data_IF_811890706565
#
_entry.id   IF_811890706565
#
_cell.length_a   1.000
_cell.length_b   1.000
_cell.length_c   1.000
_cell.angle_alpha   90.00
_cell.angle_beta   90.00
_cell.angle_gamma   90.00
#
_symmetry.space_group_name_H-M   'P 1'
#
loop_
_entity.id
_entity.type
_entity.pdbx_description
1 polymer ?
#
# COMPACT_ATOMS: atom_id res chain seq x y z
N UNK A 1 25.25 -1.51 21.09
CA UNK A 1 24.35 -0.39 21.43
C UNK A 1 22.92 -1.40 21.65
N UNK A 2 22.45 -1.47 22.86
CA UNK A 2 20.92 -2.02 23.33
C UNK A 2 20.25 -1.08 22.49
N UNK A 3 19.46 -2.02 21.31
CA UNK A 3 18.11 -1.01 21.07
C UNK A 3 17.15 -0.65 22.43
N UNK A 4 16.92 0.03 22.73
CA UNK A 4 15.76 0.99 23.66
C UNK A 4 14.57 0.40 23.27
N UNK A 5 14.00 -0.79 22.98
CA UNK A 5 12.52 -0.52 22.52
C UNK A 5 11.78 0.57 23.03
N UNK A 6 11.35 1.22 22.08
CA UNK A 6 10.27 2.42 22.44
C UNK A 6 8.55 1.57 22.18
N UNK A 7 8.44 1.62 23.19
CA UNK A 7 6.91 1.36 23.49
C UNK A 7 6.68 2.53 23.77
N UNK A 8 5.15 2.66 22.58
CA UNK A 8 4.41 3.82 22.56
C UNK A 8 3.10 3.10 23.33
N UNK A 9 1.91 4.29 23.39
CA UNK A 9 0.45 3.53 23.35
C UNK A 9 -0.05 2.90 22.41
N UNK A 10 -0.42 1.63 22.57
CA UNK A 10 -0.96 1.09 21.44
C UNK A 10 -1.90 1.14 20.49
N UNK A 11 -2.80 1.94 21.10
CA UNK A 11 -4.26 2.48 20.14
C UNK A 11 -3.52 4.01 20.12
N UNK A 12 -3.20 4.43 18.98
CA UNK A 12 -2.74 6.48 18.33
C UNK A 12 -3.92 6.50 17.38
N UNK A 13 -4.62 7.53 18.27
CA UNK A 13 -6.11 8.41 17.16
C UNK A 13 -5.29 9.19 16.77
N UNK A 14 -5.86 9.92 15.79
CA UNK A 14 -5.04 10.87 14.66
C UNK A 14 -7.29 11.87 14.12
N UNK A 15 -6.66 13.08 14.36
CA UNK A 15 -8.27 13.55 13.99
C UNK A 15 -7.71 14.21 12.80
N UNK A 16 -8.51 14.20 12.14
CA UNK A 16 -7.96 14.92 10.60
C UNK A 16 -9.47 15.94 10.81
N UNK A 17 -9.51 16.93 10.36
CA UNK A 17 -10.44 17.98 9.82
C UNK A 17 -11.50 18.11 8.72
N UNK A 18 -12.21 17.25 9.30
CA UNK A 18 -13.02 16.40 8.33
C UNK A 18 -14.84 17.57 8.00
N UNK A 19 -14.53 18.61 8.55
CA UNK A 19 -15.81 19.69 9.02
C UNK A 19 -16.55 20.18 7.56
N UNK A 20 -15.45 20.25 6.04
CA UNK A 20 -16.19 20.46 5.04
C UNK A 20 -16.91 19.24 4.14
N UNK A 21 -16.74 17.87 4.76
CA UNK A 21 -17.39 16.98 4.67
C UNK A 21 -19.03 17.23 5.13
N UNK A 22 -19.66 16.21 4.17
CA UNK A 22 -20.83 15.78 4.66
C UNK A 22 -20.87 14.43 5.31
N UNK A 23 -19.47 14.10 5.57
CA UNK A 23 -19.76 12.30 6.12
C UNK A 23 -18.95 12.39 7.10
N UNK A 24 -18.76 11.87 8.14
CA UNK A 24 -17.72 11.01 9.33
C UNK A 24 -17.05 9.40 8.63
N UNK A 25 -15.65 9.75 8.48
CA UNK A 25 -14.95 8.35 7.91
C UNK A 25 -13.96 8.47 9.42
N UNK A 26 -14.13 6.90 9.43
CA UNK A 26 -13.95 6.27 11.10
C UNK A 26 -12.84 5.29 10.08
N UNK A 27 -11.74 4.95 10.34
CA UNK A 27 -10.48 4.12 9.60
C UNK A 27 -10.03 3.35 11.04
N UNK A 28 -9.73 2.22 11.20
CA UNK A 28 -8.86 1.52 12.47
C UNK A 28 -7.82 0.56 11.74
N UNK A 29 -6.61 1.24 11.95
CA UNK A 29 -5.76 -0.01 11.00
C UNK A 29 -5.07 -1.01 12.20
N UNK A 30 -4.83 -2.48 12.20
CA UNK A 30 -4.02 -3.14 13.54
C UNK A 30 -2.92 -2.96 12.22
N UNK A 31 -1.58 -2.44 12.45
CA UNK A 31 -0.62 -2.60 11.92
C UNK A 31 0.55 -3.61 12.17
N UNK A 32 0.35 -4.67 11.26
CA UNK A 32 1.39 -5.91 11.50
C UNK A 32 2.33 -5.79 10.44
N UNK A 33 3.49 -6.37 11.16
CA UNK A 33 4.88 -6.75 10.16
C UNK A 33 4.62 -7.87 9.07
N UNK A 34 4.98 -7.10 7.78
CA UNK A 34 4.30 -8.12 6.81
C UNK A 34 5.45 -9.13 6.90
N UNK A 35 4.89 -10.62 7.36
CA UNK A 35 6.06 -12.09 7.48
C UNK A 35 5.02 -12.66 6.88
N UNK A 36 5.77 -13.72 5.84
CA UNK A 36 5.25 -14.66 5.11
C UNK A 36 4.02 -15.77 5.66
N UNK A 37 4.70 -16.08 6.80
CA UNK A 37 3.79 -16.99 7.76
C UNK A 37 2.44 -16.68 8.25
N UNK A 38 2.18 -15.07 8.03
CA UNK A 38 0.86 -15.03 8.81
C UNK A 38 0.20 -14.43 7.62
N UNK A 39 0.76 -13.86 6.70
CA UNK A 39 0.06 -12.84 5.28
C UNK A 39 -0.83 -13.58 4.97
N UNK A 40 -1.36 -15.14 4.55
CA UNK A 40 -2.31 -15.63 4.07
C UNK A 40 -3.10 -15.39 5.27
N UNK A 41 -2.62 -15.59 6.31
CA UNK A 41 -4.13 -15.82 7.67
C UNK A 41 -4.24 -14.56 8.03
N UNK A 42 -3.54 -13.45 7.71
CA UNK A 42 -4.53 -11.65 7.58
C UNK A 42 -5.46 -11.55 6.58
N UNK A 43 -5.04 -12.28 5.22
CA UNK A 43 -6.13 -12.11 4.26
C UNK A 43 -6.99 -12.52 4.61
N UNK A 44 -6.82 -13.90 4.98
CA UNK A 44 -8.16 -14.96 5.15
C UNK A 44 -9.04 -14.35 5.87
N UNK A 45 -8.32 -13.50 7.71
CA UNK A 45 -9.23 -12.52 8.48
C UNK A 45 -10.12 -11.60 7.94
N UNK A 46 -9.46 -10.61 7.01
CA UNK A 46 -10.07 -9.90 6.23
C UNK A 46 -11.71 -9.96 5.72
N UNK A 47 -11.49 -11.47 4.59
CA UNK A 47 -12.75 -12.06 4.28
C UNK A 47 -13.28 -12.37 5.01
N UNK A 48 -13.16 -13.79 6.02
CA UNK A 48 -14.13 -13.60 6.96
C UNK A 48 -15.21 -13.21 7.93
N UNK A 49 -14.07 -12.23 8.52
CA UNK A 49 -15.07 -11.20 9.33
C UNK A 49 -15.95 -9.90 8.62
N UNK A 50 -15.61 -10.03 7.35
CA UNK A 50 -17.09 -9.39 6.39
C UNK A 50 -18.13 -10.05 6.48
N UNK A 51 -18.47 -11.09 7.29
CA UNK A 51 -19.59 -12.37 7.25
C UNK A 51 -19.94 -12.16 7.93
N UNK A 52 -20.04 -11.55 9.22
CA UNK A 52 -20.91 -10.90 10.56
C UNK A 52 -20.11 -11.12 11.56
N UNK A 53 -20.61 -10.36 12.70
CA UNK A 53 -20.30 -10.45 13.98
C UNK A 53 -21.34 -10.87 14.94
N UNK A 54 -21.36 -11.04 16.34
CA UNK A 54 -22.12 -11.34 17.21
C UNK A 54 -23.49 -10.83 17.28
N UNK A 55 -23.65 -9.37 17.22
CA UNK A 55 -24.85 -8.70 16.99
C UNK A 55 -25.18 -8.56 15.61
N UNK A 56 -24.32 -8.43 14.32
CA UNK A 56 -25.11 -8.78 13.17
C UNK A 56 -24.24 -10.27 12.59
N UNK A 57 -25.30 -11.15 12.79
CA UNK A 57 -24.59 -12.91 12.85
C UNK A 57 -24.25 -12.96 10.79
N UNK A 58 -25.12 -12.32 10.57
CA UNK A 58 -24.79 -12.50 8.46
C UNK A 58 -24.32 -11.37 7.91
N UNK A 59 -24.00 -11.19 6.76
CA UNK A 59 -23.92 -10.41 5.51
C UNK A 59 -25.28 -9.15 5.25
N UNK A 60 -26.31 -10.23 5.63
CA UNK A 60 -27.78 -9.42 5.62
C UNK A 60 -28.30 -8.52 6.64
N UNK A 61 -27.78 -8.83 7.89
CA UNK A 61 -27.75 -8.38 9.04
C UNK A 61 -27.11 -7.17 8.80
N UNK A 62 -25.41 -7.26 8.54
CA UNK A 62 -24.38 -6.46 8.38
C UNK A 62 -25.37 -5.03 7.16
N UNK A 63 -25.91 -5.54 6.14
CA UNK A 63 -26.30 -4.81 5.06
C UNK A 63 -27.33 -3.77 6.04
N UNK A 64 -28.24 -4.68 6.40
CA UNK A 64 -29.55 -3.94 7.66
C UNK A 64 -29.41 -2.75 7.80
N UNK A 65 -28.20 -3.37 9.25
CA UNK A 65 -27.80 -2.02 9.88
C UNK A 65 -26.85 -0.45 9.55
N UNK A 66 -26.13 -1.41 7.75
CA UNK A 66 -25.61 -0.11 7.24
C UNK A 66 -27.16 0.78 6.64
N UNK A 67 -27.91 0.22 6.32
CA UNK A 67 -29.10 0.95 5.71
C UNK A 67 -29.85 1.77 7.01
N UNK A 68 -29.80 1.22 8.16
CA UNK A 68 -30.85 1.62 9.31
C UNK A 68 -29.65 3.34 9.77
N UNK A 69 -28.44 3.41 9.08
CA UNK A 69 -27.13 4.19 9.32
C UNK A 69 -27.57 5.08 8.05
N UNK A 70 -28.63 4.95 7.20
CA UNK A 70 -28.83 6.15 6.10
C UNK A 70 -27.38 5.38 5.19
N UNK A 71 -27.58 4.19 4.73
CA UNK A 71 -26.47 3.82 3.76
C UNK A 71 -25.21 3.60 3.92
N UNK A 72 -25.11 3.73 5.33
CA UNK A 72 -23.28 3.62 5.73
C UNK A 72 -22.43 2.86 4.71
N UNK A 73 -21.19 3.11 4.53
CA UNK A 73 -20.09 2.13 3.95
C UNK A 73 -18.93 1.77 4.55
N UNK A 74 -19.05 0.80 4.94
CA UNK A 74 -18.04 -0.21 5.91
C UNK A 74 -17.72 -1.45 4.79
N UNK A 75 -16.30 -1.54 5.52
CA UNK A 75 -15.02 -2.60 4.78
C UNK A 75 -14.21 -3.16 5.95
N UNK A 76 -13.94 -4.15 5.48
CA UNK A 76 -12.49 -5.18 6.32
C UNK A 76 -11.67 -5.48 5.04
N UNK A 77 -10.93 -4.87 5.26
CA UNK A 77 -9.79 -5.30 4.06
C UNK A 77 -8.06 -5.31 4.84
N UNK A 78 -7.60 -6.21 3.36
CA UNK A 78 -5.91 -5.59 3.61
C UNK A 78 -5.60 -4.88 2.96
N UNK A 79 -4.69 -3.81 3.23
CA UNK A 79 -3.38 -3.09 2.76
C UNK A 79 -2.64 -2.98 2.84
N UNK A 80 -1.47 -3.20 1.67
CA UNK A 80 0.55 -3.69 2.08
C UNK A 80 0.55 -1.65 1.65
N UNK A 81 1.72 -1.77 2.60
CA UNK A 81 2.01 -0.01 2.77
C UNK A 81 3.61 -0.34 3.53
N UNK A 82 4.48 -0.63 2.55
CA UNK A 82 5.89 -0.87 2.89
C UNK A 82 5.93 -2.24 3.08
N UNK A 83 6.84 -2.33 4.39
CA UNK A 83 6.73 -3.38 5.03
C UNK A 83 5.63 -3.89 6.06
N UNK A 84 4.43 -3.28 5.96
CA UNK A 84 3.15 -3.24 6.83
C UNK A 84 2.13 -3.88 5.93
N UNK A 85 1.35 -4.99 6.88
CA UNK A 85 0.51 -5.61 6.63
C UNK A 85 -0.79 -4.94 7.31
N UNK A 86 -1.35 -4.37 6.80
CA UNK A 86 -2.74 -3.62 7.68
C UNK A 86 -4.00 -4.07 7.20
N UNK A 87 -4.79 -4.68 8.61
CA UNK A 87 -5.96 -5.12 8.59
C UNK A 87 -6.41 -4.29 8.84
N UNK A 88 -7.37 -3.29 7.96
CA UNK A 88 -8.37 -2.33 8.20
C UNK A 88 -9.52 -2.84 8.46
N UNK A 89 -10.23 -1.95 9.39
CA UNK A 89 -11.73 -1.88 9.20
C UNK A 89 -12.44 -0.04 8.81
N UNK A 90 -13.18 -0.22 8.21
CA UNK A 90 -13.56 1.16 7.92
C UNK A 90 -15.10 1.01 7.86
N UNK A 91 -15.61 2.75 8.08
CA UNK A 91 -16.89 3.45 8.11
C UNK A 91 -17.22 4.28 7.94
N UNK A 92 -17.47 4.75 6.81
CA UNK A 92 -18.13 6.54 6.71
C UNK A 92 -19.69 6.26 6.54
N UNK A 93 -19.84 7.33 7.33
CA UNK A 93 -21.76 7.72 7.28
C UNK A 93 -21.86 9.09 7.53
N UNK A 94 -23.18 9.46 7.19
CA UNK A 94 -23.73 10.72 6.95
C UNK A 94 -23.29 11.34 8.71
N UNK A 95 -23.00 12.43 8.54
CA UNK A 95 -23.00 13.47 9.51
C UNK A 95 -24.20 13.48 10.85
N UNK A 96 -25.30 13.24 9.77
CA UNK A 96 -26.50 12.91 10.47
C UNK A 96 -26.97 11.41 11.58
N UNK A 97 -26.12 11.06 11.31
CA UNK A 97 -25.86 9.28 11.94
C UNK A 97 -25.15 9.92 13.45
N UNK A 98 -25.39 9.43 14.77
CA UNK A 98 -24.90 9.30 15.80
C UNK A 98 -23.64 8.76 15.92
N UNK A 99 -22.30 9.69 16.20
CA UNK A 99 -20.91 9.43 15.94
C UNK A 99 -21.25 7.87 16.89
N UNK A 100 -21.93 7.77 17.94
CA UNK A 100 -21.47 6.69 18.84
C UNK A 100 -21.75 5.25 18.57
N UNK A 101 -22.87 5.68 17.67
CA UNK A 101 -23.67 4.96 17.00
C UNK A 101 -22.58 4.02 15.90
N UNK A 102 -21.90 4.80 14.98
CA UNK A 102 -20.77 4.50 14.70
C UNK A 102 -19.71 3.57 15.19
N UNK A 103 -19.28 4.15 15.88
CA UNK A 103 -18.20 3.79 16.64
C UNK A 103 -18.62 2.59 17.43
N UNK A 104 -19.89 2.34 17.96
CA UNK A 104 -20.42 1.22 18.45
C UNK A 104 -20.43 -0.15 17.21
N UNK A 105 -20.52 0.06 16.21
CA UNK A 105 -20.87 -0.89 15.35
C UNK A 105 -19.45 -1.18 14.62
N UNK A 106 -18.71 -0.15 14.80
CA UNK A 106 -17.17 -0.66 14.44
C UNK A 106 -16.33 -1.46 15.60
N UNK A 107 -16.94 -0.78 16.57
CA UNK A 107 -16.33 -1.75 17.78
C UNK A 107 -16.98 -3.21 18.04
N UNK A 108 -18.16 -3.44 17.42
CA UNK A 108 -19.01 -4.64 17.39
C UNK A 108 -18.07 -5.65 16.05
N UNK A 109 -17.46 -5.04 15.10
CA UNK A 109 -17.27 -5.53 13.96
C UNK A 109 -15.83 -6.34 14.53
N UNK A 110 -15.38 -5.50 15.51
CA UNK A 110 -13.75 -5.94 15.69
C UNK A 110 -13.52 -6.70 16.97
N UNK A 111 -14.37 -6.29 17.98
CA UNK A 111 -14.34 -7.38 19.65
C UNK A 111 -15.08 -8.39 19.38
N UNK A 112 -16.51 -8.37 18.60
CA UNK A 112 -16.93 -9.47 18.85
C UNK A 112 -17.50 -10.47 17.47
N UNK A 113 -16.14 -11.01 17.12
CA UNK A 113 -16.40 -11.69 16.16
C UNK A 113 -17.34 -13.30 16.51
N UNK A 114 -17.49 -13.48 15.15
CA UNK A 114 -18.70 -15.10 14.85
C UNK A 114 -17.66 -16.10 15.24
N UNK A 115 -17.59 -16.34 16.55
CA UNK A 115 -16.43 -17.30 17.21
C UNK A 115 -17.35 -18.23 18.14
N UNK A 116 -16.92 -20.00 18.14
CA UNK A 116 -17.66 -20.73 19.06
C UNK A 116 -16.26 -21.51 19.67
N UNK A 117 -17.35 -21.24 21.12
CA UNK A 117 -16.22 -22.19 21.57
C UNK A 117 -14.32 -22.52 21.35
N UNK A 118 -13.72 -20.77 21.23
CA UNK A 118 -12.48 -20.55 20.82
C UNK A 118 -11.91 -20.55 19.12
N UNK A 119 -13.02 -21.18 18.73
CA UNK A 119 -12.73 -21.21 16.91
C UNK A 119 -13.82 -20.68 16.19
N UNK A 120 -13.01 -19.90 15.28
CA UNK A 120 -14.30 -19.61 13.92
C UNK A 120 -15.07 -21.03 13.22
N UNK A 121 -16.21 -20.46 13.00
CA UNK A 121 -16.86 -21.68 12.31
C UNK A 121 -16.36 -22.53 11.14
N UNK A 122 -16.32 -23.85 11.45
CA UNK A 122 -15.12 -24.52 10.22
C UNK A 122 -15.90 -24.25 8.70
N UNK A 123 -17.19 -24.41 8.46
CA UNK A 123 -17.63 -23.88 7.32
C UNK A 123 -17.49 -22.99 7.01
N UNK A 124 -17.51 -21.79 7.35
CA UNK A 124 -17.58 -20.49 7.47
C UNK A 124 -16.41 -20.12 6.79
N UNK A 125 -14.70 -20.87 7.08
CA UNK A 125 -13.27 -20.37 7.19
C UNK A 125 -13.65 -21.04 5.67
N UNK A 126 -14.02 -22.84 5.90
CA UNK A 126 -13.73 -23.25 4.61
C UNK A 126 -14.38 -22.85 3.18
N UNK A 127 -15.73 -21.92 3.08
CA UNK A 127 -16.21 -20.71 2.53
C UNK A 127 -15.41 -19.68 2.13
N UNK A 128 -15.06 -18.76 2.85
CA UNK A 128 -13.64 -18.01 2.66
C UNK A 128 -12.63 -18.19 1.85
N UNK A 129 -11.55 -19.58 2.43
CA UNK A 129 -10.94 -20.05 1.70
C UNK A 129 -11.11 -19.80 0.27
N UNK A 130 -11.92 -20.63 -0.10
CA UNK A 130 -12.60 -20.89 -1.75
C UNK A 130 -12.73 -19.36 -2.24
N UNK A 131 -13.14 -18.39 -1.81
CA UNK A 131 -13.27 -17.36 -2.17
C UNK A 131 -11.81 -16.81 -2.09
N UNK A 132 -11.29 -16.75 -1.04
CA UNK A 132 -9.95 -15.97 -1.23
C UNK A 132 -8.75 -16.87 -2.40
N UNK A 133 -8.92 -18.25 -2.34
CA UNK A 133 -8.26 -19.03 -3.25
C UNK A 133 -8.61 -18.14 -5.03
N UNK A 134 -10.11 -18.34 -5.01
CA UNK A 134 -9.75 -17.51 -6.33
C UNK A 134 -9.85 -16.40 -6.09
N UNK A 135 -9.85 -15.37 -5.46
CA UNK A 135 -9.13 -13.85 -5.78
C UNK A 135 -7.34 -13.91 -5.98
N UNK A 136 -6.44 -15.06 -5.44
CA UNK A 136 -5.55 -15.19 -5.65
C UNK A 136 -5.26 -15.41 -7.10
N UNK A 137 -6.13 -16.36 -7.50
CA UNK A 137 -5.85 -16.80 -8.93
C UNK A 137 -6.60 -15.53 -10.00
N UNK A 138 -7.37 -14.99 -9.69
CA UNK A 138 -7.89 -13.81 -10.83
C UNK A 138 -6.86 -12.44 -10.54
N UNK A 139 -5.99 -12.71 -9.81
CA UNK A 139 -4.69 -11.62 -9.28
C UNK A 139 -3.17 -11.98 -10.31
N UNK A 140 -3.74 -13.32 -11.06
CA UNK A 140 -2.71 -13.93 -12.18
C UNK A 140 -3.29 -13.55 -13.64
N UNK A 141 -4.25 -13.42 -13.63
CA UNK A 141 -4.98 -12.86 -14.70
C UNK A 141 -4.86 -11.59 -15.42
N UNK A 142 -4.56 -10.46 -14.63
CA UNK A 142 -4.00 -9.43 -15.28
C UNK A 142 -2.83 -9.34 -15.44
N UNK A 143 -2.44 -9.49 -16.66
CA UNK A 143 -0.42 -9.89 -16.65
C UNK A 143 0.13 -8.42 -16.54
N UNK A 144 -0.31 -7.14 -16.25
CA UNK A 144 0.05 -5.73 -15.85
C UNK A 144 0.67 -5.76 -14.60
N UNK A 145 -0.58 -6.35 -13.67
CA UNK A 145 -0.46 -6.31 -12.62
C UNK A 145 0.06 -7.51 -11.98
N UNK A 146 0.18 -8.90 -12.61
CA UNK A 146 1.12 -9.75 -12.20
C UNK A 146 2.45 -9.56 -12.68
N UNK A 147 2.76 -9.31 -13.38
CA UNK A 147 4.73 -8.70 -14.21
C UNK A 147 4.91 -7.74 -12.66
N UNK A 148 3.91 -6.82 -12.14
CA UNK A 148 4.36 -6.02 -11.18
C UNK A 148 4.87 -6.37 -10.12
N UNK A 149 4.01 -7.25 -9.49
CA UNK A 149 3.79 -7.92 -8.20
C UNK A 149 5.12 -8.78 -8.20
N UNK A 150 4.76 -9.91 -9.63
CA UNK A 150 6.66 -10.57 -9.45
C UNK A 150 7.88 -9.76 -9.96
N UNK A 151 7.86 -8.70 -10.19
CA UNK A 151 8.98 -7.94 -10.62
C UNK A 151 9.13 -6.77 -9.09
N UNK A 152 8.10 -7.31 -8.34
CA UNK A 152 8.65 -6.59 -6.77
C UNK A 152 8.98 -7.55 -5.85
N UNK A 153 8.38 -8.88 -6.23
CA UNK A 153 8.98 -9.96 -5.39
C UNK A 153 10.83 -10.41 -5.80
N UNK A 154 11.24 -10.15 -6.63
CA UNK A 154 12.21 -10.62 -7.19
C UNK A 154 13.21 -8.99 -6.98
N UNK A 155 12.78 -8.12 -7.24
CA UNK A 155 13.32 -6.55 -6.58
C UNK A 155 13.77 -6.78 -5.33
N UNK A 156 12.87 -6.98 -4.73
CA UNK A 156 12.92 -6.58 -3.09
C UNK A 156 13.12 -8.26 -2.64
N UNK A 157 13.64 -9.30 -2.88
CA UNK A 157 13.73 -10.68 -2.41
C UNK A 157 14.54 -10.61 -1.44
N UNK A 158 14.01 -11.43 -0.26
CA UNK A 158 14.73 -11.52 0.82
C UNK A 158 14.62 -10.67 1.84
N UNK A 159 13.66 -9.63 1.49
CA UNK A 159 13.09 -8.51 2.20
C UNK A 159 11.63 -8.60 2.89
N UNK A 160 10.73 -8.26 3.52
CA UNK A 160 9.30 -8.28 3.51
C UNK A 160 8.64 -7.35 2.72
N UNK A 161 9.19 -6.96 1.92
CA UNK A 161 8.64 -5.92 0.69
C UNK A 161 8.40 -6.77 -0.63
N UNK A 162 8.87 -7.91 -0.37
CA UNK A 162 8.34 -9.15 -1.41
C UNK A 162 7.61 -9.75 -1.27
N UNK A 163 7.03 -9.80 -0.09
CA UNK A 163 5.89 -10.75 0.69
C UNK A 163 4.84 -10.43 0.18
N UNK A 164 3.76 -11.23 -0.43
CA UNK A 164 2.16 -10.79 -0.96
C UNK A 164 1.45 -10.20 0.14
N UNK A 165 0.43 -9.40 0.36
CA UNK A 165 0.06 -9.10 1.95
C UNK A 165 -1.64 -9.80 1.55
N UNK A 166 -1.87 -10.35 0.20
CA UNK A 166 -2.67 -10.87 -0.09
C UNK A 166 -2.38 -12.25 0.30
N UNK A 167 -1.57 -12.89 0.20
CA UNK A 167 -1.32 -14.44 1.16
C UNK A 167 -0.91 -15.29 -0.08
N UNK A 168 -0.81 -16.66 -0.16
CA UNK A 168 -0.84 -17.65 -0.94
C UNK A 168 -1.34 -18.34 -0.84
N UNK A 169 -1.45 -19.37 -1.98
CA UNK A 169 -2.73 -19.81 -2.18
C UNK A 169 -2.25 -21.17 -1.39
N UNK A 170 -1.25 -21.69 -1.66
CA UNK A 170 -0.48 -23.05 -1.13
C UNK A 170 -0.36 -23.23 0.64
N UNK A 171 -1.18 -21.87 1.47
CA UNK A 171 -0.79 -21.61 2.92
C UNK A 171 -2.18 -22.12 3.00
N UNK A 172 -3.74 -21.58 2.39
CA UNK A 172 -4.85 -22.00 3.14
C UNK A 172 -5.17 -23.22 3.44
N UNK A 173 -4.84 -24.46 2.88
CA UNK A 173 -5.53 -25.85 3.36
C UNK A 173 -4.47 -26.22 4.79
N UNK A 174 -3.63 -25.33 5.33
CA UNK A 174 -2.85 -25.60 6.55
C UNK A 174 -3.90 -24.77 7.99
N UNK A 175 -5.09 -23.63 7.60
CA UNK A 175 -5.48 -22.69 8.47
C UNK A 175 -6.67 -23.46 8.39
N UNK A 176 -7.02 -23.76 9.59
CA UNK A 176 -8.36 -24.03 10.33
C UNK A 176 -8.71 -22.75 11.13
N UNK A 177 -10.45 -23.10 11.88
CA UNK A 177 -10.80 -22.02 12.40
C UNK A 177 -10.02 -21.53 13.87
N UNK A 178 -9.40 -22.62 14.65
CA UNK A 178 -8.98 -22.52 15.55
C UNK A 178 -7.88 -21.80 15.50
N UNK A 179 -7.03 -22.11 14.92
CA UNK A 179 -5.72 -21.72 14.86
C UNK A 179 -5.55 -20.06 14.15
N UNK A 180 -6.96 -20.04 13.00
CA UNK A 180 -7.39 -18.05 12.50
C UNK A 180 -7.93 -17.39 14.35
N UNK A 181 -8.47 -18.15 14.59
CA UNK A 181 -9.11 -17.44 16.13
C UNK A 181 -7.73 -17.12 16.74
N UNK A 182 -7.46 -18.27 17.34
CA UNK A 182 -5.80 -17.34 18.06
C UNK A 182 -5.20 -16.82 17.77
N UNK A 183 -4.46 -16.61 16.66
CA UNK A 183 -4.17 -15.56 15.69
C UNK A 183 -4.52 -14.43 15.83
N UNK A 184 -6.18 -14.24 15.35
CA UNK A 184 -7.03 -12.59 15.70
C UNK A 184 -7.21 -12.41 16.86
N UNK A 185 -6.99 -13.58 17.98
CA UNK A 185 -6.88 -12.67 19.50
C UNK A 185 -5.75 -12.24 19.90
N UNK A 186 -4.63 -12.76 19.30
CA UNK A 186 -3.02 -11.98 19.49
C UNK A 186 -3.11 -11.19 18.72
N UNK A 187 -3.83 -10.45 17.46
CA UNK A 187 -3.74 -9.34 16.85
C UNK A 187 -4.19 -8.84 17.60
N UNK A 188 -5.57 -8.76 18.26
CA UNK A 188 -6.33 -8.04 19.21
C UNK A 188 -5.53 -7.44 20.36
N UNK A 189 -4.59 -8.52 20.91
CA UNK A 189 -4.01 -8.12 22.23
C UNK A 189 -2.50 -7.26 22.17
N UNK A 190 -1.68 -7.48 21.19
CA UNK A 190 -0.61 -7.16 20.64
C UNK A 190 0.52 -6.53 19.52
N UNK A 191 -1.17 -6.22 18.33
CA UNK A 191 -0.53 -5.32 17.99
C UNK A 191 -0.53 -3.74 17.39
N UNK A 192 0.16 -3.11 17.66
CA UNK A 192 -0.09 -1.13 16.92
C UNK A 192 -1.66 -1.29 16.41
N UNK A 193 -2.37 -0.35 17.04
CA UNK A 193 -3.57 0.23 16.61
C UNK A 193 -3.99 1.55 16.36
N UNK A 194 -3.80 1.92 15.07
CA UNK A 194 -3.84 3.45 14.69
C UNK A 194 -5.57 3.71 14.12
N UNK A 195 -5.99 4.64 14.34
CA UNK A 195 -7.47 5.02 14.61
C UNK A 195 -7.55 7.11 13.73
N UNK A 196 -7.84 6.69 12.48
CA UNK A 196 -7.90 7.68 11.75
C UNK A 196 -9.91 8.17 11.91
N UNK A 197 -9.76 9.28 12.22
CA UNK A 197 -11.36 10.23 12.47
C UNK A 197 -11.18 11.28 11.69
N UNK A 198 -11.38 11.21 10.19
CA UNK A 198 -11.62 12.54 9.08
C UNK A 198 -13.63 12.85 9.64
N UNK A 199 -13.57 14.19 10.41
CA UNK A 199 -14.90 14.50 10.77
C UNK A 199 -14.80 15.95 11.73
N UNK A 200 -15.79 16.19 12.51
CA UNK A 200 -15.96 17.03 13.52
C UNK A 200 -14.97 17.31 14.34
N UNK A 201 -14.37 18.16 14.85
CA UNK A 201 -13.54 18.09 15.97
C UNK A 201 -14.36 18.30 17.20
N UNK A 202 -15.38 18.75 17.16
CA UNK A 202 -16.16 18.34 18.51
C UNK A 202 -16.42 17.11 19.06
N UNK A 203 -16.69 16.29 17.80
CA UNK A 203 -16.67 14.31 18.28
C UNK A 203 -15.04 14.15 19.22
N UNK A 204 -14.33 14.93 19.26
CA UNK A 204 -13.36 14.34 19.50
C UNK A 204 -13.34 13.45 20.86
N UNK A 205 -13.78 13.64 21.73
CA UNK A 205 -14.40 13.24 23.18
C UNK A 205 -14.69 12.01 23.17
N UNK A 206 -15.83 11.21 21.97
CA UNK A 206 -16.42 9.87 21.50
C UNK A 206 -15.47 9.49 20.80
N UNK A 207 -14.53 9.91 19.97
CA UNK A 207 -13.25 9.02 19.36
C UNK A 207 -12.46 8.08 20.06
N UNK A 208 -11.90 9.50 21.21
CA UNK A 208 -10.60 9.20 22.10
C UNK A 208 -11.15 8.36 23.03
N UNK A 209 -12.43 7.82 22.96
CA UNK A 209 -13.24 6.87 24.47
C UNK A 209 -12.51 5.69 23.20
N UNK A 210 -12.55 5.31 22.14
CA UNK A 210 -11.67 3.83 21.51
C UNK A 210 -10.43 3.59 21.99
N UNK A 211 -9.60 4.44 22.79
CA UNK A 211 -8.45 4.00 23.26
C UNK A 211 -8.88 2.70 24.18
N UNK A 212 -9.85 2.93 25.12
CA UNK A 212 -10.48 2.00 25.88
C UNK A 212 -10.52 0.69 25.18
N UNK A 213 -10.46 0.64 24.36
CA UNK A 213 -10.83 -1.23 23.64
C UNK A 213 -9.43 -1.46 23.26
N UNK A 214 -8.50 -0.94 23.13
CA UNK A 214 -6.94 -1.46 22.55
C UNK A 214 -6.17 -0.96 24.19
N UNK A 215 -6.33 -1.63 25.09
CA UNK A 215 -5.31 -1.15 25.95
C UNK A 215 -4.02 -1.61 25.97
N UNK A 216 -2.94 -0.69 26.51
CA UNK A 216 -1.50 -1.22 26.60
C UNK A 216 -0.66 -0.55 26.04
N UNK A 217 0.71 -1.19 25.58
CA UNK A 217 1.60 -0.66 24.73
C UNK A 217 1.88 -1.30 23.78
N UNK A 218 2.37 -1.31 22.87
CA UNK A 218 3.20 -1.54 21.60
C UNK A 218 4.31 -1.22 20.92
N UNK A 219 5.05 -2.14 20.87
CA UNK A 219 6.73 -1.81 20.37
C UNK A 219 6.44 -0.67 19.15
N UNK A 220 7.32 -0.15 19.40
CA UNK A 220 7.10 0.83 18.10
C UNK A 220 7.91 0.26 16.99
N UNK A 221 7.37 -0.22 16.22
CA UNK A 221 7.95 -0.81 15.03
C UNK A 221 8.89 0.92 14.43
N UNK A 222 10.08 0.87 14.51
CA UNK A 222 10.65 2.11 14.06
C UNK A 222 10.69 1.61 12.17
N UNK A 223 10.74 2.08 11.75
CA UNK A 223 10.77 2.45 10.27
C UNK A 223 11.09 1.14 9.38
N UNK A 224 11.75 1.19 8.39
CA UNK A 224 11.60 -0.30 7.25
C UNK A 224 12.69 -1.18 8.60
N UNK A 225 12.96 -2.06 8.52
CA UNK A 225 13.57 -3.09 8.53
C UNK A 225 14.59 -2.62 7.18
N UNK A 226 15.54 -2.09 7.16
CA UNK A 226 16.89 -1.89 6.25
C UNK A 226 17.16 -3.35 5.96
N UNK A 227 16.49 -3.84 4.47
CA UNK A 227 16.92 -4.83 4.10
C UNK A 227 18.74 -4.90 3.81
N UNK A 228 18.73 -6.25 4.71
CA UNK A 228 20.16 -6.08 4.46
C UNK A 228 20.91 -6.08 3.07
N UNK A 229 21.21 -5.14 2.49
CA UNK A 229 21.42 -4.42 0.86
C UNK A 229 22.38 -5.90 0.70
N UNK A 230 21.68 -6.74 -0.09
CA UNK A 230 22.31 -8.16 -0.57
C UNK A 230 22.48 -6.72 -2.05
N UNK A 231 23.80 -6.96 -2.21
CA UNK A 231 25.19 -6.15 -3.33
C UNK A 231 24.85 -7.22 -4.66
N UNK A 232 23.96 -7.70 -4.90
CA UNK A 232 23.78 -9.32 -5.95
C UNK A 232 24.16 -8.14 -7.17
N UNK A 233 24.45 -8.23 -7.86
CA UNK A 233 24.67 -8.28 -9.39
C UNK A 233 22.54 -7.91 -9.98
N UNK A 234 22.16 -7.27 -11.00
CA UNK A 234 21.27 -7.53 -11.03
C UNK A 234 20.65 -9.09 -12.18
N UNK A 235 20.02 -9.16 -11.46
CA UNK A 235 19.19 -10.48 -12.36
C UNK A 235 18.01 -10.37 -13.30
N UNK A 236 18.15 -11.36 -14.35
CA UNK A 236 17.40 -11.09 -15.16
C UNK A 236 15.99 -12.73 -15.50
N UNK A 237 15.00 -11.95 -15.36
CA UNK A 237 14.07 -13.00 -14.95
C UNK A 237 12.88 -13.12 -16.47
N UNK A 238 12.88 -14.44 -17.08
CA UNK A 238 12.30 -13.88 -18.11
C UNK A 238 11.06 -15.23 -17.40
N UNK A 239 9.31 -15.44 -17.10
CA UNK A 239 8.14 -15.43 -17.37
C UNK A 239 7.42 -16.05 -18.99
N UNK A 240 7.04 -17.05 -19.24
CA UNK A 240 6.09 -16.76 -19.97
C UNK A 240 4.50 -17.21 -19.77
N UNK A 241 3.62 -16.38 -20.24
CA UNK A 241 2.01 -16.96 -20.09
C UNK A 241 1.38 -16.08 -20.99
N UNK A 242 0.45 -17.25 -21.00
CA UNK A 242 -0.45 -16.67 -22.13
C UNK A 242 -0.91 -15.59 -22.71
N UNK A 243 -1.20 -14.92 -23.69
CA UNK A 243 -1.83 -13.63 -24.08
C UNK A 243 -0.31 -13.11 -24.90
N UNK A 244 -0.91 -11.89 -25.49
CA UNK A 244 -0.13 -11.56 -26.97
C UNK A 244 0.76 -10.40 -26.61
N UNK A 245 0.79 -9.19 -25.36
CA UNK A 245 1.08 -8.32 -25.23
C UNK A 245 2.56 -9.09 -24.05
N UNK A 246 3.72 -8.73 -24.09
CA UNK A 246 4.80 -8.60 -23.31
C UNK A 246 5.10 -7.54 -22.55
N UNK A 247 4.91 -7.70 -21.46
CA UNK A 247 5.49 -6.88 -19.96
C UNK A 247 7.23 -7.03 -19.86
N UNK A 248 7.53 -6.06 -19.95
CA UNK A 248 8.85 -5.44 -19.29
C UNK A 248 8.94 -5.40 -18.27
N UNK A 249 9.26 -5.07 -16.84
CA UNK A 249 9.42 -4.33 -15.44
C UNK A 249 10.98 -4.30 -15.28
N UNK A 250 11.65 -2.95 -14.90
CA UNK A 250 12.97 -2.86 -14.37
C UNK A 250 12.13 -2.62 -12.96
N UNK A 251 13.42 -3.25 -12.10
CA UNK A 251 13.30 -2.69 -10.73
C UNK A 251 14.18 -2.29 -10.21
N UNK A 252 14.13 -1.40 -9.20
CA UNK A 252 15.60 -0.04 -8.47
C UNK A 252 14.90 -0.45 -7.39
N UNK A 253 15.99 -0.23 -6.74
CA UNK A 253 16.50 -0.31 -5.25
C UNK A 253 17.31 1.40 -5.13
N UNK A 254 16.86 2.44 -4.32
CA UNK A 254 16.96 3.38 -3.80
C UNK A 254 17.78 3.44 -2.57
N UNK A 255 18.81 4.20 -2.33
CA UNK A 255 19.95 4.15 -1.33
C UNK A 255 19.34 5.70 -0.19
N UNK A 256 19.81 5.41 0.43
CA UNK A 256 19.64 6.85 1.53
C UNK A 256 18.36 7.89 1.61
N UNK A 257 17.17 6.85 1.44
CA UNK A 257 15.88 7.71 1.10
C UNK A 257 14.83 8.12 2.26
N UNK A 258 15.88 7.97 3.96
CA UNK A 258 15.01 8.16 5.03
C UNK A 258 14.88 9.52 5.46
N UNK A 259 15.13 10.68 4.78
CA UNK A 259 15.10 11.57 4.94
C UNK A 259 13.36 12.33 4.39
N UNK A 260 12.81 12.99 4.93
CA UNK A 260 11.15 13.71 4.56
C UNK A 260 11.74 14.81 2.79
N UNK A 261 13.41 15.13 2.79
CA UNK A 261 13.80 15.77 1.60
C UNK A 261 14.02 14.87 0.65
N UNK A 262 14.33 13.66 1.07
CA UNK A 262 14.65 12.46 -0.02
C UNK A 262 14.14 11.80 -0.61
N UNK A 263 12.58 11.30 0.06
CA UNK A 263 11.52 11.04 -0.33
C UNK A 263 10.97 12.03 -1.15
N UNK A 264 10.78 13.18 -1.27
CA UNK A 264 9.87 14.17 -1.86
C UNK A 264 10.60 14.67 -2.84
N UNK A 265 12.32 13.92 -2.95
CA UNK A 265 12.96 14.25 -4.24
C UNK A 265 12.92 13.02 -4.92
N UNK A 266 12.12 11.65 -4.70
CA UNK A 266 12.46 10.78 -5.19
C UNK A 266 11.38 11.09 -6.14
N UNK A 267 9.90 11.23 -5.09
CA UNK A 267 8.89 11.50 -5.89
C UNK A 267 8.72 12.64 -7.13
N UNK A 268 9.29 13.33 -7.32
CA UNK A 268 9.51 14.55 -7.98
C UNK A 268 10.70 14.29 -9.27
N UNK A 269 11.34 13.52 -8.91
CA UNK A 269 12.50 12.16 -9.80
C UNK A 269 11.40 11.32 -10.54
N UNK A 270 10.76 10.61 -10.07
CA UNK A 270 9.57 9.67 -10.95
C UNK A 270 8.70 10.40 -11.54
N UNK A 271 8.48 11.45 -11.10
CA UNK A 271 7.33 12.08 -12.04
C UNK A 271 8.09 12.72 -13.38
N UNK A 272 8.97 13.52 -13.05
CA UNK A 272 9.90 13.76 -14.13
C UNK A 272 10.41 12.30 -15.66
N UNK A 273 10.75 11.42 -14.68
CA UNK A 273 11.13 10.11 -15.35
C UNK A 273 10.36 9.60 -16.29
N UNK A 274 8.93 9.17 -15.23
CA UNK A 274 8.17 8.02 -16.41
C UNK A 274 6.39 8.29 -15.78
N UNK A 275 6.53 9.31 -14.70
CA UNK A 275 5.36 9.52 -14.18
C UNK A 275 4.26 10.54 -14.97
N UNK A 276 3.92 10.52 -16.23
CA UNK A 276 2.59 11.59 -17.34
C UNK A 276 3.06 11.79 -18.29
N UNK A 277 2.43 12.18 -19.21
CA UNK A 277 3.02 12.07 -20.74
C UNK A 277 4.22 13.21 -21.09
N UNK A 278 4.17 14.17 -20.18
CA UNK A 278 5.57 14.91 -20.50
C UNK A 278 6.56 14.15 -19.89
N UNK A 279 6.72 13.45 -18.95
CA UNK A 279 8.35 12.33 -18.52
C UNK A 279 8.90 11.85 -19.63
N UNK A 280 10.58 11.67 -19.73
CA UNK A 280 11.43 11.39 -19.98
C UNK A 280 11.16 10.16 -20.80
N UNK A 281 10.68 9.34 -20.62
CA UNK A 281 10.34 7.78 -20.87
C UNK A 281 9.32 7.69 -21.83
N UNK A 282 8.42 8.39 -21.82
CA UNK A 282 6.84 8.64 -22.45
C UNK A 282 7.22 9.28 -23.63
N UNK A 283 8.07 10.32 -23.69
CA UNK A 283 8.34 11.69 -24.84
C UNK A 283 9.17 10.66 -25.71
N UNK A 284 10.61 10.21 -24.85
CA UNK A 284 11.52 9.37 -25.86
C UNK A 284 10.60 8.01 -25.96
N UNK A 285 10.64 6.55 -25.35
CA UNK A 285 10.22 5.68 -25.77
C UNK A 285 9.18 5.51 -26.41
N UNK A 286 8.51 5.84 -25.96
CA UNK A 286 6.98 6.19 -26.52
C UNK A 286 6.60 6.71 -28.15
N UNK A 287 6.79 7.55 -27.68
CA UNK A 287 6.93 9.09 -28.83
C UNK A 287 7.94 8.90 -29.83
N UNK A 288 8.87 9.24 -29.54
CA UNK A 288 9.82 9.15 -30.68
C UNK A 288 10.56 8.00 -31.14
N UNK A 289 10.79 7.32 -29.96
CA UNK A 289 11.37 5.68 -30.93
C UNK A 289 10.04 4.84 -31.25
N UNK A 290 9.08 5.00 -30.60
CA UNK A 290 7.57 3.78 -30.96
C UNK A 290 8.40 2.73 -29.99
N UNK A 291 9.19 1.98 -29.41
CA UNK A 291 9.55 0.78 -28.95
C UNK A 291 8.18 0.58 -27.99
N UNK A 292 7.07 1.13 -27.66
CA UNK A 292 6.55 0.47 -26.48
C UNK A 292 4.97 1.34 -27.05
N UNK A 293 4.06 0.25 -26.41
CA UNK A 293 2.81 0.74 -26.02
C UNK A 293 1.79 1.85 -25.34
N UNK A 294 3.19 1.51 -23.87
CA UNK A 294 2.94 1.91 -22.48
C UNK A 294 3.93 2.05 -21.95
N UNK A 295 5.24 3.24 -21.34
CA UNK A 295 5.45 3.14 -20.26
C UNK A 295 4.88 4.09 -19.32
N UNK A 296 5.63 3.25 -18.18
CA UNK A 296 5.40 4.55 -16.80
C UNK A 296 6.16 4.33 -15.76
N UNK A 297 7.11 5.06 -14.99
CA UNK A 297 7.67 4.83 -13.98
C UNK A 297 6.63 4.89 -12.64
N UNK A 298 6.84 4.05 -12.01
CA UNK A 298 6.07 4.35 -10.57
C UNK A 298 7.07 3.98 -9.09
N UNK A 299 6.67 4.57 -8.24
CA UNK A 299 7.45 4.31 -6.38
C UNK A 299 6.28 3.72 -5.73
N UNK A 300 6.73 2.66 -4.76
CA UNK A 300 5.33 2.61 -3.78
C UNK A 300 5.47 3.08 -2.76
N UNK A 301 4.51 4.00 -2.39
CA UNK A 301 5.03 4.67 -0.58
C UNK A 301 5.20 3.90 0.46
N UNK A 302 6.28 4.59 1.08
CA UNK A 302 6.80 3.72 2.20
C UNK A 302 8.08 2.87 1.73
N UNK A 303 8.37 3.01 0.35
CA UNK A 303 9.47 1.85 -0.36
C UNK A 303 10.65 2.50 -0.72
N UNK A 304 11.45 2.40 -0.43
CA UNK A 304 13.12 2.33 -1.23
C UNK A 304 12.82 1.83 -2.90
N UNK A 305 11.88 1.50 -3.59
CA UNK A 305 11.88 0.80 -4.67
C UNK A 305 11.27 1.42 -5.73
N UNK A 306 12.00 1.63 -7.03
CA UNK A 306 11.15 2.25 -8.21
C UNK A 306 11.00 1.30 -9.09
N UNK A 307 10.40 1.44 -9.84
CA UNK A 307 10.02 0.33 -10.95
C UNK A 307 9.54 0.91 -12.41
N UNK A 308 10.06 0.58 -13.43
CA UNK A 308 9.58 1.39 -14.69
C UNK A 308 9.14 -0.07 -15.32
N UNK A 309 7.30 0.01 -16.07
CA UNK A 309 6.81 -0.81 -16.80
C UNK A 309 6.37 -0.43 -17.96
N UNK A 310 6.86 -1.09 -19.07
CA UNK A 310 6.38 -1.30 -20.42
C UNK A 310 5.95 -2.45 -20.81
N UNK A 311 4.56 -1.72 -21.68
CA UNK A 311 4.20 -3.15 -22.78
C UNK A 311 4.90 -2.90 -23.99
N UNK A 312 5.44 -4.00 -24.65
CA UNK A 312 6.42 -3.79 -25.69
C UNK A 312 6.53 -4.96 -26.79
N UNK A 313 7.35 -5.21 -27.45
CA UNK A 313 7.23 -6.08 -28.34
C UNK A 313 8.70 -7.02 -27.60
N UNK A 314 8.37 -7.94 -27.58
CA UNK A 314 9.43 -9.00 -26.83
C UNK A 314 11.05 -8.77 -27.19
N UNK A 315 11.30 -8.47 -29.11
CA UNK A 315 12.22 -7.85 -29.35
C UNK A 315 12.67 -6.86 -29.31
N UNK A 316 12.14 -5.83 -28.65
CA UNK A 316 12.37 -4.47 -28.53
C UNK A 316 12.72 -4.19 -26.88
N UNK A 317 12.83 -5.64 -26.10
CA UNK A 317 12.99 -5.57 -24.82
C UNK A 317 14.58 -5.09 -24.28
N UNK A 318 15.74 -5.43 -25.04
CA UNK A 318 16.91 -4.69 -24.50
C UNK A 318 17.20 -3.79 -24.85
N UNK A 319 16.52 -3.06 -26.28
CA UNK A 319 16.41 -1.59 -26.88
C UNK A 319 15.58 -0.61 -25.47
N UNK A 320 14.82 -0.99 -25.25
CA UNK A 320 13.84 -0.71 -24.22
C UNK A 320 14.27 -0.09 -23.14
N UNK A 321 15.18 -1.04 -22.63
CA UNK A 321 15.51 -1.44 -21.13
C UNK A 321 16.71 -0.62 -20.99
N UNK A 322 17.30 -0.92 -22.17
CA UNK A 322 18.92 0.25 -22.55
C UNK A 322 18.49 1.73 -22.31
N UNK A 323 17.54 2.33 -22.74
CA UNK A 323 16.91 3.43 -23.14
C UNK A 323 16.25 3.89 -21.68
N UNK A 324 15.63 2.92 -21.10
CA UNK A 324 15.44 3.09 -19.23
C UNK A 324 16.45 3.56 -18.71
N UNK A 325 17.28 3.06 -18.87
CA UNK A 325 19.18 3.10 -17.90
C UNK A 325 19.46 4.53 -18.53
N UNK A 326 19.49 4.60 -20.09
CA UNK A 326 19.97 5.88 -20.31
C UNK A 326 19.25 7.50 -19.74
N UNK A 327 18.17 7.13 -19.52
CA UNK A 327 17.39 7.92 -19.13
C UNK A 327 17.38 8.50 -17.40
N UNK A 328 17.67 7.33 -16.96
CA UNK A 328 17.91 7.94 -15.41
C UNK A 328 19.18 7.76 -15.11
N UNK A 329 20.23 7.87 -15.89
CA UNK A 329 21.63 8.10 -16.04
C UNK A 329 21.56 10.09 -16.63
N UNK A 330 20.68 10.08 -17.42
CA UNK A 330 20.74 11.78 -18.04
C UNK A 330 19.99 12.55 -16.17
N UNK A 331 19.04 12.12 -15.78
CA UNK A 331 18.81 12.89 -14.86
C UNK A 331 19.95 12.84 -13.61
N UNK A 332 20.73 11.81 -13.17
CA UNK A 332 22.00 11.69 -12.81
C UNK A 332 23.13 13.20 -13.18
N UNK A 333 23.11 13.28 -14.35
CA UNK A 333 23.96 13.66 -15.20
C UNK A 333 24.21 14.91 -15.58
N UNK A 334 22.79 15.28 -16.32
CA UNK A 334 22.25 16.14 -17.39
C UNK A 334 21.87 17.28 -16.07
N UNK A 335 21.50 18.89 -16.99
CA UNK A 335 20.88 19.23 -16.29
C UNK A 335 19.25 19.22 -16.51
N UNK A 336 18.27 19.22 -15.82
CA UNK A 336 16.68 19.62 -15.80
C UNK A 336 16.39 20.52 -16.39
N UNK A 337 16.06 21.09 -18.05
CA UNK A 337 15.20 22.32 -18.04
C UNK A 337 14.13 22.93 -16.92
N UNK A 338 14.45 24.00 -16.40
CA UNK A 338 13.85 24.56 -15.12
C UNK A 338 12.18 24.60 -15.29
N UNK A 339 11.63 24.95 -16.95
CA UNK A 339 10.73 24.54 -17.16
C UNK A 339 9.91 23.42 -16.49
N UNK A 340 10.70 22.45 -17.27
CA UNK A 340 10.10 21.07 -16.98
C UNK A 340 10.45 21.22 -15.78
N UNK A 341 11.24 21.13 -14.62
CA UNK A 341 11.44 21.00 -13.14
C UNK A 341 9.98 21.70 -12.27
N UNK A 342 9.91 22.68 -12.86
CA UNK A 342 8.89 23.59 -12.47
C UNK A 342 7.66 22.92 -12.61
N UNK A 343 7.00 22.51 -13.79
CA UNK A 343 5.54 21.77 -14.08
C UNK A 343 5.37 20.45 -13.73
N UNK A 344 6.74 19.96 -13.08
CA UNK A 344 6.64 18.54 -12.25
C UNK A 344 6.45 18.38 -11.07
N UNK A 345 6.99 19.88 -10.19
CA UNK A 345 6.34 20.49 -9.02
C UNK A 345 5.15 20.59 -8.97
N UNK A 346 4.45 21.65 -10.21
CA UNK A 346 2.93 21.85 -9.62
C UNK A 346 1.76 20.62 -9.91
N UNK A 347 2.36 20.13 -11.11
CA UNK A 347 1.96 19.05 -11.32
C UNK A 347 1.88 17.71 -9.39
N UNK A 348 2.63 17.56 -9.00
CA UNK A 348 2.78 17.28 -7.52
C UNK A 348 2.36 17.38 -6.40
N UNK A 349 2.46 19.03 -6.37
CA UNK A 349 1.34 20.03 -5.59
C UNK A 349 -0.19 20.09 -5.97
N UNK A 350 -0.20 19.66 -6.99
CA UNK A 350 -1.86 19.96 -7.52
C UNK A 350 -2.43 18.43 -6.94
N UNK A 351 -1.49 17.38 -7.65
CA UNK A 351 -1.73 15.76 -6.98
C UNK A 351 -2.37 15.48 -5.11
N UNK A 352 -1.38 16.16 -4.57
CA UNK A 352 -0.86 16.12 -3.22
C UNK A 352 -2.03 17.56 -2.17
N UNK A 353 -2.46 18.43 -3.51
CA UNK A 353 -3.24 19.38 -2.73
C UNK A 353 -4.96 18.72 -2.51
N UNK A 354 -4.88 17.99 -3.75
CA UNK A 354 -6.59 17.35 -4.25
C UNK A 354 -6.42 16.39 -3.00
N UNK A 355 -5.68 16.02 -2.39
CA UNK A 355 -6.19 14.98 -1.21
C UNK A 355 -6.74 15.36 -0.57
N UNK A 356 -7.02 16.50 -0.02
CA UNK A 356 -7.54 17.67 0.90
C UNK A 356 -9.06 17.36 1.14
N UNK A 357 -9.79 16.94 -0.48
CA UNK A 357 -10.84 17.27 -1.17
C UNK A 357 -11.75 15.81 -1.02
N UNK A 358 -10.57 14.60 -0.51
CA UNK A 358 -11.40 13.47 0.07
C UNK A 358 -10.79 12.81 1.14
N UNK A 359 -11.70 12.30 1.81
CA UNK A 359 -11.68 12.04 3.37
C UNK A 359 -10.71 10.74 3.32
N UNK A 360 -10.89 9.80 2.05
CA UNK A 360 -10.11 8.72 2.13
C UNK A 360 -8.55 9.39 1.39
N UNK A 361 -8.50 10.11 0.87
CA UNK A 361 -7.19 10.54 0.35
C UNK A 361 -6.52 11.18 1.40
N UNK A 362 -7.26 11.82 2.67
CA UNK A 362 -6.42 12.19 3.40
C UNK A 362 -5.83 11.29 4.32
N UNK A 363 -6.58 10.46 4.69
CA UNK A 363 -6.56 9.28 5.72
C UNK A 363 -5.12 8.64 5.00
N UNK A 364 -5.25 8.07 4.25
CA UNK A 364 -4.63 7.45 3.45
C UNK A 364 -3.34 8.10 3.42
N UNK A 365 -3.03 9.13 2.85
CA UNK A 365 -1.31 9.85 3.53
C UNK A 365 -1.32 10.13 4.50
N UNK A 366 -2.47 10.46 5.80
CA UNK A 366 -1.40 10.30 7.23
C UNK A 366 -1.15 9.20 7.71
N UNK A 367 -1.90 8.43 7.57
CA UNK A 367 -1.28 7.02 7.48
C UNK A 367 -0.46 6.54 7.25
N UNK A 368 0.12 7.12 6.04
CA UNK A 368 1.50 7.06 5.44
C UNK A 368 2.37 7.67 6.87
N UNK A 369 2.64 8.60 6.62
CA UNK A 369 3.07 9.72 7.57
C UNK A 369 3.38 8.80 9.30
N UNK A 370 2.29 8.31 9.63
CA UNK A 370 1.55 8.03 10.37
C UNK A 370 2.72 6.39 11.01
N UNK A 371 2.69 6.09 10.04
CA UNK A 371 3.69 4.63 9.65
C UNK A 371 5.24 4.63 9.81
N UNK A 372 6.11 5.97 9.29
CA UNK A 372 7.03 6.48 9.21
C UNK A 372 7.59 7.25 10.37
N UNK A 373 6.40 7.39 11.72
CA UNK A 373 6.94 7.78 12.93
C UNK A 373 6.70 9.34 12.67
N UNK A 374 6.43 10.23 11.52
CA UNK A 374 6.89 11.50 11.08
C UNK A 374 5.94 12.14 11.28
N UNK A 375 5.89 13.82 12.23
CA UNK A 375 4.62 14.40 12.19
C UNK A 375 3.89 14.81 11.06
N UNK A 376 2.32 14.27 11.11
CA UNK A 376 1.38 14.31 10.18
C UNK A 376 1.05 15.65 10.18
N UNK A 377 1.92 16.58 8.77
CA UNK A 377 1.84 18.11 8.37
C UNK A 377 1.23 17.68 6.60
N UNK A 378 0.29 18.13 5.97
CA UNK A 378 0.70 17.96 4.63
C UNK A 378 0.95 19.37 4.01
N UNK A 379 1.00 20.56 5.27
CA UNK A 379 1.75 21.92 4.23
C UNK A 379 3.12 21.52 4.20
N UNK A 380 3.92 20.99 5.59
CA UNK A 380 5.49 20.62 5.71
C UNK A 380 5.97 20.16 4.41
N UNK A 381 4.88 18.75 3.90
CA UNK A 381 5.32 18.05 2.80
C UNK A 381 4.74 19.01 1.61
N UNK A 382 3.88 19.42 1.57
CA UNK A 382 4.23 19.79 0.38
C UNK A 382 5.18 22.08 -0.22
N UNK A 383 5.25 22.28 0.97
CA UNK A 383 6.65 22.98 1.12
C UNK A 383 7.99 22.49 0.90
N UNK A 384 8.31 20.98 1.59
CA UNK A 384 9.65 20.38 1.12
C UNK A 384 9.37 20.03 -0.81
N UNK A 385 8.25 19.61 -1.19
CA UNK A 385 8.48 19.49 -2.63
C UNK A 385 8.77 21.00 -3.41
N UNK A 386 8.28 22.03 -2.64
CA UNK A 386 8.30 23.37 -3.49
C UNK A 386 9.99 23.92 -3.71
N UNK A 387 10.85 23.38 -2.53
CA UNK A 387 12.61 23.76 -2.19
C UNK A 387 12.93 22.66 -2.51
N UNK A 388 12.39 21.86 -3.58
CA UNK A 388 13.09 20.97 -4.09
C UNK A 388 13.73 21.34 -4.78
N UNK A 389 15.29 21.33 -5.71
CA UNK A 389 16.33 22.13 -6.48
C UNK A 389 16.44 20.61 -7.61
N UNK A 390 17.00 21.09 -8.67
CA UNK A 390 17.88 19.92 -9.32
C UNK A 390 18.73 19.14 -8.77
N UNK A 391 19.89 19.37 -7.76
CA UNK A 391 20.36 18.82 -6.96
C UNK A 391 20.17 17.28 -6.21
N UNK A 392 18.69 17.73 -5.61
CA UNK A 392 18.03 17.03 -4.96
C UNK A 392 17.60 15.91 -6.27
N UNK A 393 16.92 16.10 -7.53
CA UNK A 393 16.64 15.43 -8.52
C UNK A 393 17.79 14.19 -9.14
N UNK A 394 18.99 14.67 -8.94
CA UNK A 394 20.35 14.31 -9.77
C UNK A 394 20.66 13.43 -8.29
N UNK A 395 20.96 13.94 -7.10
CA UNK A 395 20.95 12.83 -6.03
C UNK A 395 20.36 11.76 -5.70
N UNK A 396 18.40 11.74 -6.15
CA UNK A 396 18.18 11.06 -6.37
C UNK A 396 17.81 9.66 -7.19
N UNK A 397 18.08 10.41 -8.66
CA UNK A 397 18.74 9.31 -9.86
C UNK A 397 19.72 8.82 -9.34
N UNK A 398 20.46 9.46 -8.48
CA UNK A 398 22.45 8.95 -8.23
C UNK A 398 22.18 7.76 -7.64
N UNK A 399 21.06 7.85 -6.96
CA UNK A 399 21.00 6.76 -5.49
C UNK A 399 20.26 5.18 -6.13
N UNK A 400 19.88 5.41 -7.35
CA UNK A 400 19.10 4.39 -8.08
C UNK A 400 20.28 2.81 -8.51
N UNK A 401 19.92 1.64 -7.97
CA UNK A 401 20.77 0.70 -8.42
C UNK A 401 20.26 -0.10 -8.74
N UNK A 402 19.94 -0.93 -10.38
CA UNK A 402 19.25 -1.66 -10.93
C UNK A 402 19.19 -3.22 -10.05
N UNK A 403 18.47 -3.50 -9.45
CA UNK A 403 18.06 -4.99 -8.90
C UNK A 403 17.57 -6.06 -9.58
N UNK A 404 16.70 -5.95 -10.54
CA UNK A 404 15.89 -7.21 -11.29
C UNK A 404 15.06 -6.91 -12.52
N UNK A 405 15.91 -7.04 -13.42
CA UNK A 405 14.72 -6.72 -14.72
C UNK A 405 14.05 -8.05 -15.12
N UNK A 406 12.48 -8.20 -15.14
CA UNK A 406 11.67 -8.96 -15.32
C UNK A 406 10.80 -9.22 -16.78
N UNK A 407 10.95 -9.66 -17.61
CA UNK A 407 10.17 -9.97 -19.01
C UNK A 407 9.71 -10.83 -18.89
N UNK A 408 7.96 -10.33 -19.00
CA UNK A 408 6.47 -11.47 -19.41
C UNK A 408 6.02 -11.51 -20.64
N UNK A 409 6.65 -12.84 -21.56
CA UNK A 409 6.69 -13.12 -22.61
C UNK A 409 5.25 -13.74 -22.63
N UNK A 410 4.35 -13.40 -23.90
CA UNK A 410 2.99 -14.40 -24.65
C UNK A 410 4.08 -15.86 -24.60
N UNK A 411 3.52 -17.03 -24.70
CA UNK A 411 3.48 -18.36 -24.85
C UNK A 411 3.76 -18.24 -26.51
N UNK A 412 4.50 -18.59 -27.51
CA UNK A 412 4.92 -19.06 -28.48
C UNK A 412 3.75 -19.41 -29.23
N UNK A 413 3.42 -18.72 -30.13
CA UNK A 413 2.20 -19.59 -30.90
C UNK A 413 2.12 -20.81 -31.53
N UNK A 414 2.28 -21.93 -31.27
CA UNK A 414 1.89 -22.94 -31.99
C UNK A 414 1.39 -22.62 -33.63
N UNK A 415 2.74 -22.18 -34.35
CA UNK A 415 2.37 -21.91 -35.77
C UNK A 415 2.06 -23.61 -36.45
#
# INVERSE_FOLDING_TARGET
>A
MRNLERYVPRCRIFLLDGRKFRTNLLAVFFDIPLRRETATKTALLAELLKRGCEPYPSPQALAKRAEEMYGALWDVSVVKKGSRQLLLFSLETLKAVDLEESLNFLRDLILRPLAEQGAFPAEMVERQKKILRRKLRNLQDDKREYARRRALEETAAGTPWAVSADGYEEDLDGIDGKSLYEYYCKLLREESVKVFFCGDSEERRKVLALRKCFPGRAALLDGYEEAEERKAPPHFIRERKDGEQTRLVLGFGAENMDSGRGRAAFLLMNRLLGGGPDSRLFQEIREEKGLCYDVKSFCYPLSPWLFVQAGIREEDSRETAGSVLKNIEALEKESVPRKKLEQAKESLLREYSGMEDQPWAMVDFFAEQALQGQELSAEKFLRRIERLDESDIRRAAGHLRLKAVYLLGGKEGTA
#
